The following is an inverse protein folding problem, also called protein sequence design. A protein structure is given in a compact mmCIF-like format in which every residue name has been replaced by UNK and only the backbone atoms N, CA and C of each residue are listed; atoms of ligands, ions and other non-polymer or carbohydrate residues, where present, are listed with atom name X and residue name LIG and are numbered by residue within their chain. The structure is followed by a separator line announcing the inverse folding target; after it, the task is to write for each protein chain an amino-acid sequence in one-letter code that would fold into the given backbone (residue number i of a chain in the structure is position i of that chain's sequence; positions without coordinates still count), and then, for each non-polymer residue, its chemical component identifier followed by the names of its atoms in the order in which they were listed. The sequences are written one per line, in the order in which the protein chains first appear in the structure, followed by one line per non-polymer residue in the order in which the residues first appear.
data_IF_558908327109
#
_entry.id   IF_558908327109
#
_cell.length_a   1.000
_cell.length_b   1.000
_cell.length_c   1.000
_cell.angle_alpha   90.00
_cell.angle_beta   90.00
_cell.angle_gamma   90.00
#
_symmetry.space_group_name_H-M   'P 1'
#
loop_
_entity.id
_entity.type
_entity.pdbx_description
1 polymer ?
#
# COMPACT_ATOMS: atom_id res chain seq x y z
N UNK A 1 2.91 -42.57 -0.18
CA UNK A 1 1.72 -42.09 0.09
C UNK A 1 0.90 -41.16 0.66
N UNK A 2 1.88 -39.88 0.52
CA UNK A 2 1.58 -38.53 0.94
C UNK A 2 0.96 -37.58 -0.24
N UNK A 3 1.84 -37.78 -1.64
CA UNK A 3 2.06 -37.58 -2.49
C UNK A 3 0.58 -37.21 -3.15
N UNK A 4 -0.34 -38.43 -3.49
CA UNK A 4 -1.76 -38.15 -3.13
C UNK A 4 -2.64 -37.22 -2.60
N UNK A 5 -2.53 -37.12 -1.75
CA UNK A 5 -3.25 -36.24 -0.37
C UNK A 5 -2.76 -35.06 -0.53
N UNK A 6 -2.14 -34.76 -0.91
CA UNK A 6 -1.57 -32.97 -0.98
C UNK A 6 -2.15 -32.91 -2.67
N UNK A 7 -2.39 -33.61 -3.74
CA UNK A 7 -2.84 -33.18 -5.00
C UNK A 7 -4.23 -32.35 -5.13
N UNK A 8 -5.11 -32.68 -4.34
CA UNK A 8 -6.87 -32.02 -4.67
C UNK A 8 -6.18 -30.71 -3.59
N UNK A 9 -5.15 -30.27 -2.63
CA UNK A 9 -5.19 -29.03 -2.04
C UNK A 9 -4.35 -28.42 -3.34
N UNK A 10 -3.18 -28.92 -3.19
CA UNK A 10 -2.53 -28.25 -4.97
C UNK A 10 -3.34 -27.53 -5.59
N UNK A 11 -4.59 -28.10 -6.31
CA UNK A 11 -5.12 -27.55 -7.21
C UNK A 11 -6.32 -26.70 -7.02
N UNK A 12 -6.95 -26.89 -5.52
CA UNK A 12 -7.74 -25.93 -4.85
C UNK A 12 -7.24 -24.59 -4.52
N UNK A 13 -5.61 -24.56 -4.27
CA UNK A 13 -4.91 -23.23 -4.11
C UNK A 13 -4.53 -22.50 -5.22
N UNK A 14 -4.33 -23.11 -6.47
CA UNK A 14 -4.23 -22.32 -7.86
C UNK A 14 -5.18 -21.13 -8.04
N UNK A 15 -6.25 -21.56 -8.01
CA UNK A 15 -7.14 -20.28 -7.86
C UNK A 15 -7.57 -19.07 -6.82
N UNK A 16 -7.13 -19.58 -5.71
CA UNK A 16 -6.58 -18.57 -4.61
C UNK A 16 -5.54 -18.06 -4.93
N UNK A 17 -4.35 -18.81 -5.38
CA UNK A 17 -3.25 -18.06 -5.42
C UNK A 17 -3.67 -16.77 -6.58
N UNK A 18 -4.43 -17.49 -7.50
CA UNK A 18 -4.59 -16.32 -8.54
C UNK A 18 -5.46 -14.70 -8.35
N UNK A 19 -6.10 -15.50 -7.75
CA UNK A 19 -6.99 -14.18 -6.91
C UNK A 19 -6.36 -13.45 -6.28
N UNK A 20 -5.41 -13.92 -4.98
CA UNK A 20 -4.75 -13.45 -4.08
C UNK A 20 -3.68 -12.22 -5.48
N UNK A 21 -2.71 -12.80 -5.87
CA UNK A 21 -1.92 -12.02 -7.10
C UNK A 21 -2.95 -11.27 -7.66
N UNK A 22 -4.19 -11.12 -8.13
CA UNK A 22 -5.24 -9.80 -8.91
C UNK A 22 -5.37 -9.33 -7.69
N UNK A 23 -5.55 -9.59 -6.30
CA UNK A 23 -5.62 -8.19 -5.30
C UNK A 23 -4.51 -7.73 -5.09
N UNK A 24 -3.23 -8.02 -4.99
CA UNK A 24 -1.83 -7.42 -5.14
C UNK A 24 -1.80 -7.00 -5.88
N UNK A 25 -1.94 -6.99 -7.57
CA UNK A 25 -1.81 -6.31 -8.46
C UNK A 25 -2.91 -4.55 -8.10
N UNK A 26 -4.01 -4.83 -7.93
CA UNK A 26 -4.84 -3.94 -7.64
C UNK A 26 -4.47 -2.91 -6.47
N UNK A 27 -4.08 -3.30 -5.31
CA UNK A 27 -3.12 -2.65 -4.36
C UNK A 27 -2.06 -2.02 -5.00
N UNK A 28 -1.28 -2.65 -5.53
CA UNK A 28 -0.08 -2.24 -6.19
C UNK A 28 -0.43 -0.89 -7.61
N UNK A 29 -1.56 -0.87 -8.19
CA UNK A 29 -1.73 -0.02 -8.87
C UNK A 29 -2.28 1.63 -8.44
N UNK A 30 -3.00 1.09 -6.99
CA UNK A 30 -3.54 1.89 -5.78
C UNK A 30 -2.67 2.56 -5.05
N UNK A 31 -1.92 1.90 -4.62
CA UNK A 31 -0.63 2.34 -3.72
C UNK A 31 0.60 3.51 -4.73
N UNK A 32 0.44 3.36 -6.05
CA UNK A 32 1.32 3.91 -7.24
C UNK A 32 0.84 4.97 -7.17
N UNK A 33 -0.62 5.28 -7.79
CA UNK A 33 -1.48 6.31 -7.97
C UNK A 33 -1.84 6.98 -6.40
N UNK A 34 -2.24 6.42 -5.29
CA UNK A 34 -1.45 6.51 -4.03
C UNK A 34 -0.32 7.66 -3.86
N UNK A 35 0.77 7.36 -4.12
CA UNK A 35 2.55 7.44 -4.36
C UNK A 35 2.38 8.80 -5.19
N UNK A 36 1.75 9.13 -6.68
CA UNK A 36 1.86 10.20 -7.47
C UNK A 36 0.78 11.26 -6.55
N UNK A 37 -0.65 10.97 -6.27
CA UNK A 37 -1.37 12.08 -5.47
C UNK A 37 -0.67 12.46 -3.85
N UNK A 38 0.03 11.11 -3.24
CA UNK A 38 0.39 11.90 -2.23
C UNK A 38 2.16 12.82 -1.86
N UNK A 39 2.66 12.62 -3.39
CA UNK A 39 3.89 13.73 -3.73
C UNK A 39 3.48 14.67 -4.26
N UNK A 40 2.38 15.22 -5.05
CA UNK A 40 1.31 16.06 -5.20
C UNK A 40 0.80 17.20 -4.07
N UNK A 41 0.32 16.03 -3.27
CA UNK A 41 -0.44 16.77 -1.95
C UNK A 41 0.95 17.03 -1.04
N UNK A 42 2.32 16.41 -0.66
CA UNK A 42 3.38 16.86 -0.21
C UNK A 42 4.08 18.07 -0.79
N UNK A 43 4.00 18.43 -1.96
CA UNK A 43 3.87 19.55 -2.69
C UNK A 43 3.21 20.83 -2.14
N UNK A 44 2.41 20.54 -2.61
CA UNK A 44 1.01 21.66 -2.09
C UNK A 44 1.20 21.86 -0.93
N UNK A 45 1.29 21.23 0.10
CA UNK A 45 1.60 21.46 1.72
C UNK A 45 3.04 21.71 2.37
N UNK A 46 3.85 21.58 1.23
CA UNK A 46 5.03 22.23 1.33
C UNK A 46 5.18 24.29 0.85
N UNK A 47 5.04 24.25 -0.17
CA UNK A 47 4.33 25.21 -0.72
C UNK A 47 3.38 26.08 0.09
N UNK A 48 2.63 25.43 0.61
CA UNK A 48 1.70 26.67 2.03
C UNK A 48 2.35 26.60 2.98
N UNK A 49 2.74 25.46 3.68
CA UNK A 49 3.97 26.04 5.05
C UNK A 49 4.69 27.17 4.88
N UNK A 50 5.33 27.43 3.10
CA UNK A 50 6.08 28.97 3.05
C UNK A 50 5.68 29.83 2.84
N UNK A 51 4.26 29.69 2.59
CA UNK A 51 3.20 30.89 2.24
C UNK A 51 2.69 31.12 3.05
N UNK A 52 2.16 30.54 4.38
CA UNK A 52 1.77 30.80 6.10
C UNK A 52 2.45 31.43 6.37
N UNK A 53 3.87 31.06 6.43
CA UNK A 53 4.95 31.40 7.51
C UNK A 53 5.13 32.95 7.02
N UNK A 54 5.30 33.01 5.85
CA UNK A 54 5.28 34.72 5.40
C UNK A 54 4.13 35.72 5.55
N UNK A 55 2.89 35.16 5.50
CA UNK A 55 1.60 35.38 5.87
C UNK A 55 1.20 35.86 7.52
N UNK A 56 2.15 35.36 8.29
CA UNK A 56 1.64 34.85 9.38
C UNK A 56 0.42 34.13 10.14
N UNK A 57 0.06 33.47 9.05
CA UNK A 57 -1.11 32.44 9.43
C UNK A 57 -0.79 31.09 10.17
N UNK A 58 -0.65 31.32 11.62
CA UNK A 58 -0.09 30.19 12.00
C UNK A 58 -1.19 29.20 12.41
N UNK A 59 -2.57 29.62 12.22
CA UNK A 59 -3.61 28.36 12.43
C UNK A 59 -3.55 27.55 11.11
N UNK A 60 -3.48 28.27 10.11
CA UNK A 60 -3.36 27.41 8.60
C UNK A 60 -2.19 26.72 8.10
N UNK A 61 -1.12 27.34 9.03
CA UNK A 61 0.14 26.07 8.99
C UNK A 61 0.19 24.92 9.69
N UNK A 62 -0.60 25.25 11.14
CA UNK A 62 -0.63 24.22 11.82
C UNK A 62 -1.44 22.69 11.28
N UNK A 63 -2.87 23.83 10.41
CA UNK A 63 -3.67 22.67 9.98
C UNK A 63 -2.71 22.32 8.81
N UNK A 64 -2.39 23.00 7.61
CA UNK A 64 -1.50 21.96 6.76
C UNK A 64 -0.09 20.90 7.14
N UNK A 65 0.50 21.29 7.95
CA UNK A 65 1.21 20.32 8.68
C UNK A 65 0.14 19.20 8.94
N UNK A 66 -0.93 19.58 9.98
CA UNK A 66 -1.56 18.21 10.40
C UNK A 66 -2.06 17.36 9.17
N UNK A 67 -2.43 17.31 7.90
CA UNK A 67 -2.70 17.31 7.02
C UNK A 67 -1.27 16.36 6.16
N UNK A 68 -0.24 16.97 5.91
CA UNK A 68 0.89 16.49 5.70
C UNK A 68 1.30 15.93 6.26
N UNK A 69 0.77 15.34 7.98
CA UNK A 69 1.33 14.05 9.17
C UNK A 69 0.32 12.98 8.44
N UNK A 70 -0.66 13.10 8.11
CA UNK A 70 -2.06 12.31 7.74
C UNK A 70 -2.04 11.83 6.53
N UNK A 71 -1.48 12.43 5.76
CA UNK A 71 -0.93 11.81 4.38
C UNK A 71 0.49 11.00 4.44
N UNK A 72 1.62 11.23 4.73
CA UNK A 72 2.48 10.47 5.50
C UNK A 72 2.33 9.37 5.81
N UNK A 73 1.17 9.54 7.20
CA UNK A 73 0.81 8.01 7.78
C UNK A 73 0.12 6.90 7.08
N UNK A 74 -1.28 7.61 6.00
CA UNK A 74 -1.56 6.74 5.62
C UNK A 74 -0.87 6.33 4.22
N UNK A 75 0.00 7.04 3.56
CA UNK A 75 0.84 6.02 2.34
C UNK A 75 1.99 5.02 3.30
N UNK A 76 2.46 5.03 4.66
CA UNK A 76 3.20 4.36 5.40
C UNK A 76 2.51 3.06 5.62
N UNK A 77 0.79 3.18 5.96
CA UNK A 77 0.10 2.24 6.09
C UNK A 77 -0.13 1.46 4.96
N UNK A 78 -0.65 1.93 3.87
CA UNK A 78 -0.71 1.60 2.56
C UNK A 78 0.27 0.57 2.27
N UNK A 79 2.06 0.88 2.45
CA UNK A 79 2.91 0.30 1.95
C UNK A 79 3.23 -0.70 2.89
N UNK A 80 2.55 -1.01 4.08
CA UNK A 80 2.64 -2.12 5.04
C UNK A 80 1.94 -3.21 4.56
N UNK A 81 0.71 -2.87 4.29
CA UNK A 81 -0.53 -3.42 3.58
C UNK A 81 0.07 -4.21 2.26
N UNK A 82 0.82 -3.65 1.56
CA UNK A 82 1.54 -4.19 -0.15
C UNK A 82 2.13 -5.03 0.37
N UNK A 83 3.36 -4.65 1.48
CA UNK A 83 4.79 -5.49 1.51
C UNK A 83 3.90 -7.02 2.34
N UNK A 84 2.92 -6.99 3.38
CA UNK A 84 2.21 -8.03 4.24
C UNK A 84 1.20 -8.95 2.77
N UNK A 85 0.87 -7.97 1.94
CA UNK A 85 0.00 -8.76 0.86
C UNK A 85 1.07 -9.60 -0.37
N UNK A 86 2.19 -8.99 -0.03
CA UNK A 86 3.56 -9.88 -0.92
C UNK A 86 3.80 -10.85 -0.27
N UNK A 87 4.29 -10.93 1.21
CA UNK A 87 4.59 -12.32 1.74
C UNK A 87 3.24 -13.37 2.02
N UNK A 88 2.06 -13.24 1.75
CA UNK A 88 1.06 -13.77 1.44
C UNK A 88 1.36 -14.34 0.43
N UNK A 89 1.37 -13.74 -1.00
CA UNK A 89 1.48 -14.04 -2.37
C UNK A 89 2.65 -15.11 -2.32
N UNK A 90 3.95 -14.94 -2.16
CA UNK A 90 4.79 -15.65 -1.85
C UNK A 90 4.69 -16.69 -1.58
N UNK A 91 4.26 -16.90 0.12
CA UNK A 91 3.94 -18.16 0.74
C UNK A 91 3.28 -19.25 0.30
N UNK A 92 1.84 -18.81 -0.73
CA UNK A 92 1.17 -19.23 -1.20
C UNK A 92 1.56 -20.15 -2.02
N UNK A 93 2.97 -19.25 -3.15
CA UNK A 93 3.19 -19.67 -4.53
C UNK A 93 4.49 -21.03 -3.97
N UNK A 94 5.05 -20.70 -2.99
CA UNK A 94 5.73 -21.65 -2.50
C UNK A 94 5.17 -22.80 -1.89
N UNK A 95 3.85 -22.96 -1.22
CA UNK A 95 3.02 -24.27 -0.76
C UNK A 95 2.74 -24.65 -1.86
N UNK A 96 2.68 -24.10 -2.96
CA UNK A 96 2.23 -24.88 -4.75
C UNK A 96 3.41 -25.45 -5.33
N UNK A 97 4.75 -25.03 -4.99
CA UNK A 97 5.92 -25.43 -5.44
C UNK A 97 5.96 -26.59 -4.61
N UNK A 98 6.33 -26.91 -3.42
CA UNK A 98 6.36 -27.98 -2.53
C UNK A 98 6.13 -28.98 -1.78
#
# INVERSE_FOLDING_TARGET
MMWLIKFPFRLLAIPVFLTAWLFLIVIKLLSYLGNLAGGLVILIVAGGIIFYIYKMQWTNLFLSVLVGVLVLAAMFCATIIEMTMERICTAIGDFIRY
#
